data_IF_936901705369
#
_entry.id   IF_936901705369
#
_cell.length_a   1.000
_cell.length_b   1.000
_cell.length_c   1.000
_cell.angle_alpha   90.00
_cell.angle_beta   90.00
_cell.angle_gamma   90.00
#
_symmetry.space_group_name_H-M   'P 1'
#
loop_
_entity.id
_entity.type
_entity.pdbx_description
1 polymer ?
#
# COMPACT_ATOMS: atom_id res chain seq x y z
N UNK A 1 16.71 -6.02 10.59
CA UNK A 1 15.95 -6.66 9.84
C UNK A 1 14.61 -5.83 9.77
N UNK A 2 13.68 -6.36 8.94
CA UNK A 2 12.38 -5.70 8.81
C UNK A 2 11.62 -4.84 9.97
N UNK A 3 11.58 -5.92 11.65
CA UNK A 3 11.24 -4.97 12.64
C UNK A 3 11.65 -4.20 12.59
N UNK A 4 13.21 -4.07 12.58
CA UNK A 4 13.45 -2.67 13.42
C UNK A 4 13.11 -1.29 12.22
N UNK A 5 12.57 -1.51 10.74
CA UNK A 5 12.68 -0.77 10.35
C UNK A 5 10.98 -0.84 10.09
N UNK A 6 10.44 -1.62 10.65
CA UNK A 6 9.03 -1.09 10.79
C UNK A 6 8.68 0.15 11.85
N UNK A 7 9.23 -0.22 12.46
CA UNK A 7 9.22 1.28 13.90
C UNK A 7 8.01 1.20 14.24
N UNK A 8 7.16 0.70 14.54
CA UNK A 8 5.66 0.30 14.89
C UNK A 8 5.67 1.26 16.03
N UNK A 9 5.67 2.33 16.13
CA UNK A 9 5.10 3.48 17.39
C UNK A 9 3.88 3.00 17.32
N UNK A 10 3.25 2.25 16.66
CA UNK A 10 2.10 1.64 16.91
C UNK A 10 2.02 0.21 17.62
N UNK A 11 3.12 -0.33 17.70
CA UNK A 11 3.42 -1.42 17.76
C UNK A 11 2.35 -2.21 18.28
N UNK A 12 1.24 -2.52 17.47
CA UNK A 12 0.06 -3.53 18.03
C UNK A 12 0.56 -4.61 17.01
N UNK A 13 0.99 -5.40 18.34
CA UNK A 13 1.69 -6.64 17.75
C UNK A 13 0.59 -7.08 16.83
N UNK A 14 -0.44 -7.21 16.70
CA UNK A 14 -1.45 -7.91 16.28
C UNK A 14 -1.44 -7.32 14.51
N UNK A 15 -0.85 -6.26 14.31
CA UNK A 15 -0.62 -5.15 13.17
C UNK A 15 0.52 -6.01 12.52
N UNK A 16 1.82 -5.87 13.51
CA UNK A 16 2.89 -6.46 13.23
C UNK A 16 3.53 -7.51 12.65
N UNK A 17 2.29 -8.62 13.64
CA UNK A 17 2.22 -10.18 13.01
C UNK A 17 1.51 -10.43 11.77
N UNK A 18 0.41 -9.67 11.63
CA UNK A 18 -0.17 -9.55 10.35
C UNK A 18 0.32 -9.44 9.09
N UNK A 19 1.37 -7.92 9.26
CA UNK A 19 2.03 -7.62 8.31
C UNK A 19 3.31 -8.64 8.20
N UNK A 20 3.84 -8.95 9.12
CA UNK A 20 5.36 -9.92 8.71
C UNK A 20 4.80 -11.50 7.78
N UNK A 21 3.13 -11.87 8.47
CA UNK A 21 2.61 -12.94 8.07
C UNK A 21 2.64 -12.34 6.40
N UNK A 22 2.32 -11.81 6.01
CA UNK A 22 1.78 -11.24 4.51
C UNK A 22 3.36 -11.14 3.68
N UNK A 23 4.10 -10.59 4.28
CA UNK A 23 5.32 -10.13 4.08
C UNK A 23 6.26 -11.59 3.20
N UNK A 24 6.09 -12.40 4.55
CA UNK A 24 6.51 -13.66 4.91
C UNK A 24 5.65 -14.70 3.47
N UNK A 25 5.09 -14.38 3.12
CA UNK A 25 4.41 -15.17 2.33
C UNK A 25 4.22 -14.42 0.37
N UNK A 26 4.93 -13.48 0.84
CA UNK A 26 5.57 -12.51 -0.50
C UNK A 26 4.02 -11.12 -0.70
N UNK A 27 3.91 -11.16 -1.41
CA UNK A 27 3.76 -9.47 -2.10
C UNK A 27 1.81 -9.57 -1.32
N UNK A 28 1.80 -8.39 -1.02
CA UNK A 28 -0.15 -8.63 -0.39
C UNK A 28 -0.72 -7.14 -0.96
N UNK A 29 -1.52 -6.98 -1.16
CA UNK A 29 -2.16 -5.77 -1.62
C UNK A 29 -3.06 -5.57 -0.81
N UNK A 30 -3.82 -4.52 -0.28
CA UNK A 30 -4.55 -4.25 0.79
C UNK A 30 -5.62 -2.85 0.41
N UNK A 31 -6.50 -2.79 -0.05
CA UNK A 31 -7.45 -1.97 -0.13
C UNK A 31 -8.25 -1.49 0.44
N UNK A 32 -8.70 -0.49 0.91
CA UNK A 32 -9.29 0.26 1.74
C UNK A 32 -10.76 -0.02 1.56
N UNK A 33 -11.25 0.35 0.43
CA UNK A 33 -12.32 0.63 0.11
C UNK A 33 -13.28 -0.72 0.42
N UNK A 34 -12.58 -2.27 -0.08
CA UNK A 34 -12.75 -3.63 -0.14
C UNK A 34 -12.26 -4.36 1.38
N UNK A 35 -11.68 -3.72 2.26
CA UNK A 35 -11.55 -3.81 3.54
C UNK A 35 -10.88 -5.38 3.53
N UNK A 36 -10.16 -5.71 2.05
CA UNK A 36 -9.70 -6.90 2.16
C UNK A 36 -8.26 -7.00 1.97
N UNK A 37 -7.54 -7.50 1.79
CA UNK A 37 -5.94 -8.20 1.97
C UNK A 37 -5.74 -9.38 1.28
N UNK A 38 -5.45 -9.33 0.24
CA UNK A 38 -5.22 -10.24 -0.96
C UNK A 38 -3.84 -10.59 -1.30
N UNK A 39 -3.60 -12.03 -1.14
CA UNK A 39 -2.55 -12.46 -1.79
C UNK A 39 -2.48 -12.70 -3.37
N UNK A 40 -1.49 -12.63 -3.70
CA UNK A 40 -1.99 -12.42 -5.38
C UNK A 40 -1.13 -14.26 -5.68
N UNK A 41 -0.35 -14.58 -5.09
CA UNK A 41 0.20 -15.79 -5.04
C UNK A 41 -0.74 -17.15 -4.66
N UNK A 42 -1.66 -16.73 -3.95
CA UNK A 42 -2.18 -17.84 -3.47
C UNK A 42 -3.41 -18.24 -4.16
N UNK A 43 -3.97 -19.22 -5.04
CA UNK A 43 -4.74 -19.25 -5.70
C UNK A 43 -5.74 -20.70 -5.49
N UNK A 44 -5.36 -21.20 -4.27
CA UNK A 44 -5.99 -21.78 -3.76
C UNK A 44 -6.98 -21.85 -2.06
N UNK A 45 -6.82 -20.94 -1.56
CA UNK A 45 -7.17 -20.49 -0.20
C UNK A 45 -7.97 -19.58 -0.18
N UNK A 46 -8.98 -19.55 0.55
CA UNK A 46 -9.47 -18.02 0.85
C UNK A 46 -8.98 -17.12 1.13
N UNK A 47 -9.19 -15.67 0.90
CA UNK A 47 -8.29 -14.95 0.75
C UNK A 47 -8.03 -14.46 2.45
N UNK A 48 -7.70 -14.36 3.92
CA UNK A 48 -7.65 -14.18 5.18
C UNK A 48 -8.58 -12.61 4.88
N UNK A 49 -9.61 -12.49 5.72
CA UNK A 49 -10.29 -11.34 5.75
C UNK A 49 -9.42 -10.26 6.77
N UNK A 50 -9.25 -9.03 6.30
CA UNK A 50 -8.68 -8.35 7.87
C UNK A 50 -9.92 -6.98 7.98
N UNK A 51 -10.04 -7.30 9.02
CA UNK A 51 -10.97 -6.32 9.37
C UNK A 51 -11.10 -4.46 8.99
N UNK A 52 -11.93 -4.14 8.59
CA UNK A 52 -11.82 -2.86 8.09
C UNK A 52 -10.83 -2.21 8.83
N UNK A 53 -11.40 -1.71 10.38
CA UNK A 53 -10.58 -0.78 11.33
C UNK A 53 -9.25 -1.30 11.46
N UNK A 54 -8.68 -2.76 11.00
CA UNK A 54 -6.76 -3.00 11.45
C UNK A 54 -6.27 -2.53 9.69
N UNK A 55 -7.36 -2.62 8.81
CA UNK A 55 -7.01 -1.72 7.61
C UNK A 55 -6.39 -0.62 7.53
N UNK A 56 -6.95 0.09 8.22
CA UNK A 56 -6.93 1.74 8.32
C UNK A 56 -5.89 1.67 8.99
N UNK A 57 -5.29 1.05 10.07
CA UNK A 57 -4.39 0.84 11.06
C UNK A 57 -2.99 0.29 10.45
N UNK A 58 -3.20 -0.42 9.19
CA UNK A 58 -2.39 -0.55 8.57
C UNK A 58 -1.82 0.20 7.23
N UNK A 59 -2.84 0.75 7.23
CA UNK A 59 -2.22 1.90 5.88
C UNK A 59 -1.78 2.91 6.91
N UNK A 60 -2.42 3.64 7.94
CA UNK A 60 -1.75 4.45 8.35
C UNK A 60 -0.15 4.41 9.01
N UNK A 61 0.78 3.05 9.55
CA UNK A 61 1.75 2.62 9.48
C UNK A 61 2.37 2.38 8.03
N UNK A 62 2.13 2.24 6.99
CA UNK A 62 2.63 2.32 6.03
C UNK A 62 2.80 3.74 5.60
N UNK A 63 1.95 4.70 5.87
CA UNK A 63 2.48 6.27 5.29
C UNK A 63 3.16 6.37 6.65
N UNK A 64 2.92 5.92 7.83
CA UNK A 64 4.24 6.60 8.77
C UNK A 64 5.25 6.16 8.20
N UNK A 65 5.66 4.43 7.80
CA UNK A 65 6.83 4.04 7.42
C UNK A 65 7.61 5.04 6.08
N UNK A 66 6.15 5.59 5.10
CA UNK A 66 6.94 6.72 4.29
C UNK A 66 7.39 7.75 4.77
N UNK A 67 6.91 8.19 5.76
CA UNK A 67 7.43 9.67 6.59
C UNK A 67 9.01 9.26 7.24
N UNK A 68 9.52 8.17 7.86
CA UNK A 68 10.17 8.11 8.04
C UNK A 68 11.30 7.94 7.01
N UNK A 69 11.15 7.30 6.00
CA UNK A 69 11.85 6.65 5.09
C UNK A 69 12.13 8.66 4.35
N UNK A 70 11.35 9.22 3.67
CA UNK A 70 11.28 10.60 3.72
C UNK A 70 12.63 11.61 4.40
N UNK A 71 12.90 11.36 5.96
CA UNK A 71 13.44 12.13 6.32
C UNK A 71 14.91 11.15 6.57
N UNK A 72 14.94 10.00 6.05
CA UNK A 72 16.07 9.40 6.33
C UNK A 72 16.76 8.44 5.46
N UNK A 73 16.04 8.19 4.32
CA UNK A 73 16.48 7.39 3.19
C UNK A 73 17.20 8.52 2.17
N UNK A 74 18.46 7.72 1.36
CA UNK A 74 18.66 8.43 0.61
C UNK A 74 17.44 8.76 -0.98
N UNK A 75 17.52 9.91 -1.42
CA UNK A 75 16.58 10.05 -2.71
C UNK A 75 16.69 8.80 -3.84
N UNK A 76 17.78 8.51 -3.47
CA UNK A 76 18.49 7.62 -4.81
C UNK A 76 17.82 5.95 -4.64
N UNK A 77 17.38 6.00 -3.26
CA UNK A 77 16.47 4.78 -3.20
C UNK A 77 14.93 4.83 -2.85
N UNK A 78 14.97 5.88 -2.94
CA UNK A 78 13.05 6.16 -2.50
C UNK A 78 12.70 7.11 -3.71
N UNK A 79 11.36 6.72 -3.88
CA UNK A 79 10.49 7.60 -5.02
C UNK A 79 9.64 8.60 -4.33
N UNK A 80 9.59 9.77 -4.12
CA UNK A 80 8.23 10.53 -3.42
C UNK A 80 7.90 11.30 -4.35
N UNK A 81 6.94 11.86 -4.55
CA UNK A 81 6.30 12.76 -6.12
C UNK A 81 4.65 12.95 -5.41
N UNK A 82 4.57 14.59 -5.38
CA UNK A 82 3.50 15.10 -5.40
C UNK A 82 2.75 16.04 -6.48
N UNK A 83 1.27 15.67 -6.77
CA UNK A 83 0.55 16.78 -7.68
C UNK A 83 -0.63 17.21 -7.11
N UNK A 84 -0.72 18.41 -7.47
CA UNK A 84 -2.45 19.02 -6.86
C UNK A 84 -3.01 19.54 -8.40
N UNK A 85 -3.87 18.89 -7.96
CA UNK A 85 -4.77 19.01 -9.09
C UNK A 85 -6.41 19.60 -8.84
N UNK A 86 -6.90 20.40 -9.83
CA UNK A 86 -8.44 20.45 -9.54
C UNK A 86 -8.97 19.77 -10.50
N UNK A 87 -10.13 18.99 -10.17
CA UNK A 87 -10.48 17.55 -10.98
C UNK A 87 -12.06 17.30 -10.81
N UNK A 88 -12.76 17.58 -11.79
CA UNK A 88 -14.08 16.96 -11.61
C UNK A 88 -14.20 15.40 -11.01
N UNK A 89 -15.71 14.89 -11.06
CA UNK A 89 -15.78 13.40 -10.27
C UNK A 89 -15.41 12.59 -11.27
N UNK A 90 -15.23 13.07 -12.47
CA UNK A 90 -15.67 11.58 -13.88
C UNK A 90 -13.52 11.47 -13.71
N UNK A 91 -12.70 12.85 -13.65
CA UNK A 91 -11.32 12.64 -13.97
C UNK A 91 -11.24 11.88 -12.66
N UNK A 92 -11.37 12.09 -11.40
CA UNK A 92 -11.16 11.78 -10.21
C UNK A 92 -10.94 10.16 -9.81
N UNK A 93 -12.24 9.81 -10.70
CA UNK A 93 -13.13 8.29 -10.34
C UNK A 93 -11.59 7.75 -11.85
N UNK A 94 -11.12 8.37 -12.63
CA UNK A 94 -10.74 8.02 -13.68
C UNK A 94 -9.48 7.81 -13.33
N UNK A 95 -8.56 8.53 -12.94
CA UNK A 95 -7.21 8.56 -12.39
C UNK A 95 -7.28 7.73 -11.25
N UNK A 96 -8.07 7.20 -10.22
CA UNK A 96 -8.59 5.81 -9.13
C UNK A 96 -8.13 4.60 -9.33
N UNK A 97 -9.19 4.75 -10.93
CA UNK A 97 -8.65 3.00 -11.90
C UNK A 97 -7.45 3.41 -12.43
N UNK A 98 -6.51 4.07 -12.81
CA UNK A 98 -5.93 4.06 -13.32
C UNK A 98 -4.66 3.66 -12.31
N UNK A 99 -4.70 3.78 -11.03
CA UNK A 99 -3.78 3.99 -9.99
C UNK A 99 -4.05 2.20 -9.38
N UNK A 100 -4.98 1.79 -9.33
CA UNK A 100 -5.63 1.01 -8.89
C UNK A 100 -4.90 -0.66 -10.00
N UNK A 101 -4.68 0.15 -11.33
CA UNK A 101 -4.69 -0.56 -12.46
C UNK A 101 -2.99 -0.82 -12.32
N UNK A 102 -2.51 0.16 -12.04
CA UNK A 102 -1.03 0.06 -12.06
C UNK A 102 -0.74 -0.61 -10.92
N UNK A 103 -1.22 -0.63 -9.43
CA UNK A 103 -0.67 -1.41 -8.48
C UNK A 103 -0.79 -3.25 -9.11
N UNK A 104 -2.37 -3.42 -9.36
CA UNK A 104 -2.05 -4.79 -9.78
C UNK A 104 -1.33 -4.86 -10.81
N UNK A 105 -1.00 -3.96 -11.89
CA UNK A 105 0.11 -4.65 -12.89
C UNK A 105 1.61 -4.96 -12.41
N UNK A 106 1.63 -4.46 -10.98
CA UNK A 106 3.32 -4.44 -10.79
C UNK A 106 3.35 -5.35 -9.54
N UNK A 107 2.00 -5.80 -8.85
CA UNK A 107 1.78 -7.02 -7.97
C UNK A 107 1.96 -8.20 -8.63
N UNK A 108 1.03 -8.10 -9.88
CA UNK A 108 1.44 -9.42 -10.54
C UNK A 108 2.70 -9.82 -11.12
N UNK A 109 2.59 -8.47 -12.35
CA UNK A 109 4.30 -8.92 -12.62
C UNK A 109 5.23 -9.50 -11.61
N UNK A 110 5.86 -8.63 -10.34
CA UNK A 110 6.54 -8.85 -10.09
C UNK A 110 6.34 -10.49 -8.82
N UNK A 111 5.06 -10.56 -8.73
CA UNK A 111 4.92 -12.39 -8.20
C UNK A 111 5.69 -12.97 -8.97
N UNK A 112 5.25 -12.96 -10.54
CA UNK A 112 5.78 -13.68 -11.28
C UNK A 112 6.95 -13.79 -11.32
N UNK A 113 7.93 -12.57 -11.24
CA UNK A 113 9.28 -12.49 -11.45
C UNK A 113 10.11 -13.43 -10.61
N UNK A 114 9.24 -13.48 -9.12
CA UNK A 114 9.66 -13.96 -7.92
C UNK A 114 9.65 -15.35 -8.13
N UNK A 115 8.87 -15.89 -9.28
CA UNK A 115 8.33 -17.56 -9.02
C UNK A 115 10.05 -17.59 -9.56
N UNK A 116 11.02 -17.07 -10.24
CA UNK A 116 11.84 -17.74 -10.97
C UNK A 116 13.44 -17.06 -10.52
N UNK A 117 13.53 -15.74 -9.86
CA UNK A 117 14.43 -15.15 -9.37
C UNK A 117 13.88 -14.39 -8.21
N UNK A 118 15.15 -14.21 -6.87
CA UNK A 118 14.97 -13.84 -5.99
C UNK A 118 15.15 -12.58 -5.88
N UNK A 119 14.03 -11.14 -4.78
CA UNK A 119 14.30 -10.42 -4.77
C UNK A 119 16.04 -9.67 -3.89
N UNK A 120 15.65 -8.46 -3.95
CA UNK A 120 16.89 -7.98 -2.78
C UNK A 120 16.65 -7.48 -2.05
N UNK A 121 15.51 -6.60 -1.94
CA UNK A 121 14.77 -5.65 -0.77
C UNK A 121 13.09 -6.01 -1.02
N UNK A 122 12.54 -5.39 0.10
CA UNK A 122 11.46 -5.55 -0.18
C UNK A 122 10.93 -4.09 0.13
N UNK A 123 10.21 -3.27 -0.79
CA UNK A 123 10.00 -2.05 -1.05
C UNK A 123 8.36 -2.05 -0.90
N UNK A 124 8.26 -0.79 -0.35
CA UNK A 124 6.47 -0.32 -0.03
C UNK A 124 6.20 0.53 -1.14
N UNK A 125 5.34 0.53 -1.81
CA UNK A 125 4.58 1.20 -2.90
C UNK A 125 3.15 1.91 -2.24
N UNK A 126 2.92 3.17 -1.60
CA UNK A 126 2.03 3.54 -1.09
C UNK A 126 0.82 4.83 -2.28
N UNK A 127 0.07 4.97 -2.09
CA UNK A 127 -0.93 5.72 -3.30
C UNK A 127 -1.85 5.95 -2.26
N UNK A 128 -2.14 7.78 -1.87
CA UNK A 128 -3.19 8.33 -1.45
C UNK A 128 -3.41 9.64 -2.60
N UNK A 129 -4.59 9.32 -2.72
CA UNK A 129 -5.56 10.69 -3.22
C UNK A 129 -6.48 10.95 -2.58
N UNK A 130 -6.67 12.17 -1.87
CA UNK A 130 -8.05 12.27 -1.40
C UNK A 130 -8.17 14.01 -1.61
N UNK A 131 -9.09 14.94 -1.41
CA UNK A 131 -9.41 16.01 -1.51
C UNK A 131 -8.73 17.27 -0.50
N UNK A 132 -8.02 18.09 -0.65
CA UNK A 132 -8.07 19.21 0.41
C UNK A 132 -8.87 20.09 0.41
N UNK A 133 -9.69 20.45 -0.38
CA UNK A 133 -11.16 21.42 -0.03
C UNK A 133 -12.14 20.51 -0.14
N UNK A 134 -13.00 21.45 0.66
CA UNK A 134 -14.67 21.08 0.40
C UNK A 134 -14.81 20.95 -0.94
N UNK A 135 -16.16 20.38 -1.00
CA UNK A 135 -16.61 20.04 -2.46
C UNK A 135 -16.83 21.25 -2.72
N UNK A 136 -16.79 21.70 -3.62
CA UNK A 136 -17.17 22.80 -4.51
C UNK A 136 -18.98 23.18 -5.17
N UNK A 137 -19.70 24.30 -4.12
CA UNK A 137 -21.15 23.60 -4.26
C UNK A 137 -21.33 24.57 -5.71
N UNK A 138 -21.87 23.75 -6.80
CA UNK A 138 -22.93 23.66 -7.90
C UNK A 138 -23.69 24.55 -8.04
N UNK A 139 -23.95 25.08 -8.29
CA UNK A 139 -25.73 25.86 -7.72
C UNK A 139 -26.76 25.53 -8.92
#
# INVERSE_FOLDING_TARGET
>A
GIQRKLRPKVSIDEIEAAIQRLVDLGEISIDEETGEAKKLRDVIKTPEEIPVALVKKIQAEFINLAMESLFNDSPKDREFGALTLCMNRDEFERLKFDLRKLRKKYHRDTAVARSTEGGERVYQFNVQLFSITDPVLDN
#
